data_IF_330597557932
#
_entry.id   IF_330597557932
#
_cell.length_a   1.000
_cell.length_b   1.000
_cell.length_c   1.000
_cell.angle_alpha   90.00
_cell.angle_beta   90.00
_cell.angle_gamma   90.00
#
_symmetry.space_group_name_H-M   'P 1'
#
loop_
_entity.id
_entity.type
_entity.pdbx_description
1 polymer ?
#
# COMPACT_ATOMS: atom_id res chain seq x y z
N UNK A 1 11.42 6.41 0.66
CA UNK A 1 10.59 5.88 -0.30
C UNK A 1 9.01 6.58 -0.83
N UNK A 2 8.60 7.09 -1.93
CA UNK A 2 7.14 7.00 -1.88
C UNK A 2 6.48 6.13 -2.80
N UNK A 3 5.82 5.22 -1.76
CA UNK A 3 5.33 3.78 -2.15
C UNK A 3 3.99 4.79 -3.19
N UNK A 4 4.20 3.66 -4.35
CA UNK A 4 2.31 3.39 -5.53
C UNK A 4 1.54 2.72 -4.56
N UNK A 5 -0.02 3.86 -4.64
CA UNK A 5 -1.17 2.93 -4.21
C UNK A 5 -1.82 3.41 -5.52
N UNK A 6 -2.98 2.51 -5.16
CA UNK A 6 -4.50 2.61 -5.61
C UNK A 6 -5.33 2.60 -4.51
N UNK A 7 -5.60 4.19 -4.10
CA UNK A 7 -7.17 3.97 -2.95
C UNK A 7 -8.44 3.87 -3.49
N UNK A 8 -9.26 3.43 -3.07
CA UNK A 8 -10.61 3.05 -3.16
C UNK A 8 -11.62 2.68 -1.76
N UNK A 9 -12.96 3.87 -2.36
CA UNK A 9 -13.58 4.38 -1.00
C UNK A 9 -13.25 5.59 -0.69
N UNK A 10 -14.42 6.29 0.31
CA UNK A 10 -14.15 7.29 1.19
C UNK A 10 -14.84 7.33 2.60
N UNK A 11 -14.57 6.27 3.57
CA UNK A 11 -14.88 5.25 4.96
C UNK A 11 -13.86 6.37 5.53
N UNK A 12 -14.74 6.75 6.86
CA UNK A 12 -13.49 7.20 7.59
C UNK A 12 -12.71 6.37 8.68
N UNK A 13 -11.71 4.80 8.21
CA UNK A 13 -11.26 4.61 8.64
C UNK A 13 -10.65 3.56 7.30
N UNK A 14 -9.15 3.43 7.28
CA UNK A 14 -8.31 3.32 6.34
C UNK A 14 -8.10 1.80 6.47
N UNK A 15 -7.88 1.15 5.47
CA UNK A 15 -7.39 -0.61 5.40
C UNK A 15 -6.31 -0.37 4.63
N UNK A 16 -5.29 -0.68 4.69
CA UNK A 16 -3.93 -0.79 4.30
C UNK A 16 -4.16 -2.12 3.93
N UNK A 17 -4.01 -2.64 2.16
CA UNK A 17 -3.40 -4.14 2.39
C UNK A 17 -2.42 -3.93 1.62
N UNK A 18 -1.36 -4.82 1.87
CA UNK A 18 0.27 -4.99 1.38
C UNK A 18 0.16 -6.75 0.65
N UNK A 19 0.84 -6.95 -0.19
CA UNK A 19 0.86 -7.97 -1.02
C UNK A 19 1.70 -8.68 -0.27
N UNK A 20 2.06 -9.74 -1.02
CA UNK A 20 3.60 -10.77 -0.38
C UNK A 20 4.06 -10.65 -1.31
N UNK A 21 5.62 -11.10 -0.59
CA UNK A 21 6.66 -10.62 -1.73
C UNK A 21 6.83 -11.39 -3.25
N UNK A 22 7.07 -10.55 -4.09
CA UNK A 22 6.96 -10.78 -5.37
C UNK A 22 5.55 -10.34 -6.26
N UNK A 23 5.00 -9.77 -5.27
CA UNK A 23 3.53 -9.84 -6.01
C UNK A 23 3.30 -8.09 -5.94
N UNK A 24 2.34 -7.40 -6.22
CA UNK A 24 1.55 -6.13 -6.43
C UNK A 24 0.47 -5.84 -6.06
N UNK A 25 0.14 -4.31 -6.16
CA UNK A 25 -1.39 -3.89 -5.38
C UNK A 25 -2.47 -4.90 -6.17
N UNK A 26 -2.12 -5.17 -7.36
CA UNK A 26 -3.15 -5.48 -8.29
C UNK A 26 -3.71 -7.13 -8.29
N UNK A 27 -2.87 -7.49 -7.63
CA UNK A 27 -3.53 -8.92 -6.48
C UNK A 27 -5.02 -8.98 -5.97
N UNK A 28 -5.09 -7.87 -5.37
CA UNK A 28 -5.79 -7.47 -4.15
C UNK A 28 -6.89 -6.76 -5.07
N UNK A 29 -7.25 -6.51 -5.77
CA UNK A 29 -8.24 -5.37 -6.65
C UNK A 29 -9.49 -5.75 -6.33
N UNK A 30 -9.95 -7.16 -6.77
CA UNK A 30 -11.53 -7.44 -6.30
C UNK A 30 -11.25 -7.30 -4.73
N UNK A 31 -10.43 -7.76 -3.81
CA UNK A 31 -10.79 -7.91 -2.18
C UNK A 31 -10.99 -5.88 -1.99
N UNK A 32 -9.93 -5.32 -2.39
CA UNK A 32 -9.91 -3.98 -2.02
C UNK A 32 -11.51 -2.78 -2.34
N UNK A 33 -11.78 -3.64 -3.71
CA UNK A 33 -12.90 -2.74 -4.03
C UNK A 33 -14.37 -3.45 -2.78
N UNK A 34 -14.24 -4.39 -2.75
CA UNK A 34 -15.50 -5.26 -1.60
C UNK A 34 -15.17 -4.54 -0.40
N UNK A 35 -13.98 -3.85 -0.05
CA UNK A 35 -13.75 -3.56 1.43
C UNK A 35 -13.65 -2.10 1.56
N UNK A 36 -13.94 -1.47 0.51
CA UNK A 36 -14.30 0.06 -0.15
C UNK A 36 -15.88 0.05 0.44
N UNK A 37 -16.86 -0.24 0.39
CA UNK A 37 -17.99 -0.38 1.26
C UNK A 37 -18.22 0.07 2.05
N UNK A 38 -16.92 0.03 3.23
CA UNK A 38 -17.03 0.15 4.49
C UNK A 38 -15.22 0.99 5.16
N UNK A 39 -14.20 1.00 4.46
CA UNK A 39 -13.24 1.47 4.56
C UNK A 39 -12.54 2.12 3.19
N UNK A 40 -11.47 3.40 3.49
CA UNK A 40 -10.87 3.87 2.30
C UNK A 40 -9.94 2.78 2.66
N UNK A 41 -9.58 2.05 1.44
CA UNK A 41 -8.85 1.06 0.92
C UNK A 41 -7.88 1.64 0.15
N UNK A 42 -6.30 1.16 0.55
CA UNK A 42 -5.08 1.49 0.28
C UNK A 42 -4.52 0.46 -0.28
N UNK A 43 -4.07 -0.11 -1.71
CA UNK A 43 -3.70 -1.40 -1.83
C UNK A 43 -2.05 -0.87 -2.45
N UNK A 44 -0.86 -0.93 -1.65
CA UNK A 44 0.03 -0.46 -1.68
C UNK A 44 1.16 -1.32 -2.24
N UNK A 45 1.94 -1.34 -3.40
CA UNK A 45 2.91 -1.55 -4.12
C UNK A 45 4.39 -1.20 -3.44
N UNK A 46 4.99 -2.34 -2.28
CA UNK A 46 6.15 -2.16 -1.86
C UNK A 46 7.58 -1.95 -2.98
N UNK A 47 8.40 -1.25 -2.14
CA UNK A 47 9.51 -0.90 -2.90
C UNK A 47 9.87 -2.14 -4.05
N UNK A 48 10.29 -1.95 -4.69
CA UNK A 48 10.95 -2.87 -5.78
C UNK A 48 9.72 -3.65 -6.81
N UNK A 49 8.78 -3.80 -5.92
CA UNK A 49 7.28 -4.41 -6.43
C UNK A 49 6.51 -3.35 -7.23
N UNK A 50 5.61 -3.74 -8.24
CA UNK A 50 4.59 -3.35 -9.33
C UNK A 50 5.01 -2.08 -9.74
N UNK A 51 4.37 -0.84 -9.50
CA UNK A 51 5.07 1.01 -9.61
C UNK A 51 5.52 1.31 -8.89
N UNK A 52 5.87 0.92 -7.86
CA UNK A 52 6.41 1.81 -6.53
C UNK A 52 7.86 1.67 -7.05
N UNK A 53 8.23 3.04 -6.77
CA UNK A 53 10.03 2.75 -7.23
C UNK A 53 10.88 1.80 -6.73
N UNK A 54 12.33 2.10 -7.49
CA UNK A 54 13.59 0.74 -7.41
C UNK A 54 14.53 1.08 -6.92
N UNK A 55 14.91 0.59 -5.86
CA UNK A 55 16.41 0.79 -4.92
C UNK A 55 17.06 -0.58 -4.62
N UNK A 56 18.51 -0.28 -4.75
CA UNK A 56 19.69 -1.41 -4.66
C UNK A 56 19.10 -1.76 -2.55
N UNK A 57 18.64 -1.18 -2.23
CA UNK A 57 18.43 -1.33 -0.86
C UNK A 57 17.21 -2.15 -0.67
N UNK A 58 16.95 -3.31 -0.51
CA UNK A 58 16.02 -4.07 -0.18
C UNK A 58 16.19 -4.98 1.22
N UNK A 59 15.55 -4.20 2.16
CA UNK A 59 15.07 -5.55 3.54
C UNK A 59 14.05 -5.31 3.98
N UNK A 60 13.44 -5.61 5.47
CA UNK A 60 12.39 -5.42 5.92
C UNK A 60 12.50 -4.21 6.80
N UNK A 61 13.21 -3.92 7.26
CA UNK A 61 13.56 -2.50 7.96
C UNK A 61 13.35 -1.39 7.58
N UNK A 62 13.72 -1.22 5.67
CA UNK A 62 13.15 -0.54 4.56
C UNK A 62 11.99 -0.13 4.51
N UNK A 63 11.33 -1.64 4.14
CA UNK A 63 10.16 -1.90 3.67
C UNK A 63 9.25 -1.74 5.38
N UNK A 64 9.49 -1.64 6.16
CA UNK A 64 8.61 -1.01 6.92
C UNK A 64 9.09 0.88 7.29
N UNK A 65 9.99 1.46 7.47
CA UNK A 65 9.93 2.74 6.77
C UNK A 65 9.09 3.18 5.48
N UNK A 66 9.19 2.83 4.97
CA UNK A 66 8.27 2.91 3.36
C UNK A 66 6.80 2.63 3.64
N UNK A 67 6.26 1.65 4.48
CA UNK A 67 4.62 2.27 4.57
C UNK A 67 4.55 3.10 5.90
N UNK A 68 5.69 3.25 6.91
CA UNK A 68 5.63 4.10 7.96
C UNK A 68 5.26 5.78 7.52
N UNK A 69 6.13 5.91 6.10
CA UNK A 69 6.39 7.23 5.29
C UNK A 69 5.06 7.38 4.70
N UNK A 70 4.52 6.19 4.43
CA UNK A 70 3.59 6.13 3.80
C UNK A 70 1.90 6.80 4.71
N UNK A 71 2.28 6.20 5.69
CA UNK A 71 0.77 6.32 6.85
C UNK A 71 1.22 8.12 7.34
N UNK A 72 1.87 8.04 7.16
CA UNK A 72 2.27 9.64 7.69
C UNK A 72 2.14 10.57 6.39
N UNK A 73 2.38 10.61 5.52
CA UNK A 73 2.30 11.24 4.42
C UNK A 73 0.72 11.54 3.83
N UNK A 74 -0.30 10.32 4.05
CA UNK A 74 -1.27 10.17 3.92
C UNK A 74 -2.55 10.84 4.48
N UNK A 75 -1.73 10.91 6.07
CA UNK A 75 -2.78 11.33 7.32
C UNK A 75 -3.28 10.26 7.51
N UNK A 76 -2.84 9.19 7.32
CA UNK A 76 -3.60 7.86 8.12
C UNK A 76 -3.73 7.67 10.07
N UNK A 77 -4.46 7.28 10.54
CA UNK A 77 -4.64 7.52 11.80
C UNK A 77 -4.59 5.58 12.40
#
# INVERSE_FOLDING_TARGET
MKLFSKIYGDGQDHLIIIHGLFGMSDNWNTLGKRFSEYYTVHLVDLRNHGRSPHSDEFNYDLMSSDIMKYISDNKIK
#
